data_IF_739808268029
#
_entry.id   IF_739808268029
#
_cell.length_a   1.000
_cell.length_b   1.000
_cell.length_c   1.000
_cell.angle_alpha   90.00
_cell.angle_beta   90.00
_cell.angle_gamma   90.00
#
_symmetry.space_group_name_H-M   'P 1'
#
loop_
_entity.id
_entity.type
_entity.pdbx_description
1 polymer ?
#
# COMPACT_ATOMS: atom_id res chain seq x y z
N UNK A 1 28.45 -35.35 -10.22
CA UNK A 1 28.88 -34.31 -10.30
C UNK A 1 27.53 -33.45 -10.07
N UNK A 2 27.50 -32.70 -9.03
CA UNK A 2 26.97 -31.64 -8.76
C UNK A 2 26.17 -30.43 -9.46
N UNK A 3 24.85 -30.22 -10.72
CA UNK A 3 24.23 -29.18 -11.22
C UNK A 3 23.13 -28.59 -10.16
N UNK A 4 23.60 -27.61 -9.18
CA UNK A 4 22.57 -27.17 -8.67
C UNK A 4 22.17 -25.70 -9.61
N UNK A 5 21.18 -25.69 -10.25
CA UNK A 5 20.43 -24.72 -10.84
C UNK A 5 19.57 -24.01 -9.49
N UNK A 6 20.09 -23.02 -9.16
CA UNK A 6 19.79 -21.91 -8.24
C UNK A 6 18.79 -20.97 -9.13
N UNK A 7 17.23 -21.44 -9.37
CA UNK A 7 16.51 -20.46 -10.08
C UNK A 7 16.16 -19.83 -8.87
N UNK A 8 16.71 -18.53 -8.61
CA UNK A 8 16.33 -17.55 -7.23
C UNK A 8 14.68 -17.40 -7.56
N UNK A 9 13.51 -17.18 -7.22
CA UNK A 9 12.52 -16.34 -7.58
C UNK A 9 12.75 -15.58 -7.49
N UNK A 10 12.65 -14.52 -8.46
CA UNK A 10 12.50 -13.28 -8.93
C UNK A 10 10.86 -12.94 -7.93
N UNK A 11 10.86 -13.15 -6.94
CA UNK A 11 9.83 -12.75 -6.14
C UNK A 11 9.88 -10.98 -6.27
N UNK A 12 9.28 -10.11 -7.46
CA UNK A 12 8.62 -8.80 -7.38
C UNK A 12 7.32 -9.48 -7.02
N UNK A 13 6.65 -9.91 -6.00
CA UNK A 13 5.58 -9.69 -5.61
C UNK A 13 5.23 -8.33 -5.58
N UNK A 14 5.08 -7.80 -6.83
CA UNK A 14 4.37 -6.31 -6.47
C UNK A 14 2.88 -7.39 -6.15
N UNK A 15 2.58 -7.16 -4.95
CA UNK A 15 1.34 -7.93 -3.77
C UNK A 15 -0.12 -6.99 -5.18
N UNK A 16 -0.34 -8.27 -5.85
CA UNK A 16 -1.80 -7.53 -6.79
C UNK A 16 -2.52 -7.73 -4.95
N UNK A 17 -2.83 -6.37 -4.84
CA UNK A 17 -3.47 -5.53 -4.12
C UNK A 17 -5.15 -5.55 -4.62
N UNK A 18 -5.68 -6.60 -5.02
CA UNK A 18 -6.92 -6.76 -5.11
C UNK A 18 -8.07 -5.77 -5.35
N UNK A 19 -7.20 -3.86 -5.09
CA UNK A 19 -7.95 -3.08 -4.57
C UNK A 19 -7.70 -2.29 -6.35
N UNK A 20 -8.61 -1.96 -6.57
CA UNK A 20 -9.15 -1.31 -7.53
C UNK A 20 -8.77 -0.04 -7.28
N UNK A 21 -8.12 0.83 -8.13
CA UNK A 21 -8.06 2.58 -8.44
C UNK A 21 -9.18 3.13 -7.11
N UNK A 22 -10.19 3.04 -8.04
CA UNK A 22 -11.48 3.10 -7.73
C UNK A 22 -11.75 3.10 -6.23
N UNK A 23 -11.72 1.22 -5.83
CA UNK A 23 -11.97 1.58 -4.07
C UNK A 23 -10.24 1.81 -3.22
N UNK A 24 -9.60 1.81 -3.83
CA UNK A 24 -8.42 3.05 -3.15
C UNK A 24 -9.07 3.98 -2.81
N UNK A 25 -9.45 5.09 -4.00
CA UNK A 25 -9.56 6.19 -3.41
C UNK A 25 -10.94 6.40 -2.49
N UNK A 26 -11.91 5.53 -2.70
CA UNK A 26 -13.18 5.11 -1.33
C UNK A 26 -12.49 4.74 -0.11
N UNK A 27 -11.47 4.14 -0.02
CA UNK A 27 -10.91 3.65 1.17
C UNK A 27 -10.02 4.87 1.95
N UNK A 28 -9.43 5.37 0.66
CA UNK A 28 -8.55 7.21 1.53
C UNK A 28 -9.43 8.05 1.90
N UNK A 29 -10.78 8.37 0.85
CA UNK A 29 -11.93 9.11 1.21
C UNK A 29 -12.34 8.45 2.68
N UNK A 30 -12.44 7.59 3.02
CA UNK A 30 -13.23 6.80 4.29
C UNK A 30 -12.31 6.70 5.38
N UNK A 31 -10.85 7.28 4.44
CA UNK A 31 -9.84 6.76 6.13
C UNK A 31 -10.08 8.39 6.81
N UNK A 32 -9.80 9.27 5.98
CA UNK A 32 -10.28 11.11 5.98
C UNK A 32 -11.15 11.13 6.69
N UNK A 33 -12.23 10.64 6.51
CA UNK A 33 -13.43 10.88 7.26
C UNK A 33 -13.42 10.05 8.85
N UNK A 34 -12.80 9.28 9.06
CA UNK A 34 -12.92 7.64 10.00
C UNK A 34 -11.37 8.16 10.52
N UNK A 35 -10.89 9.07 11.49
CA UNK A 35 -9.94 9.04 11.96
C UNK A 35 -9.30 7.60 12.99
N UNK A 36 -8.56 8.23 13.58
CA UNK A 36 -7.71 6.87 14.06
C UNK A 36 -8.46 6.48 15.26
N UNK A 37 -9.16 7.41 16.61
CA UNK A 37 -9.71 7.40 17.47
C UNK A 37 -11.50 6.87 17.26
N UNK A 38 -11.89 6.91 16.01
CA UNK A 38 -13.20 5.97 15.70
C UNK A 38 -13.65 4.83 16.51
N UNK A 39 -14.67 4.19 17.36
CA UNK A 39 -14.88 3.39 17.40
C UNK A 39 -15.38 2.39 16.59
N UNK A 40 -15.10 1.08 16.30
CA UNK A 40 -15.21 0.32 15.00
C UNK A 40 -15.06 0.98 13.75
N UNK A 41 -13.60 1.86 13.82
CA UNK A 41 -13.35 2.17 12.70
C UNK A 41 -13.57 1.47 11.01
N UNK A 42 -13.28 0.18 11.33
CA UNK A 42 -12.95 -0.67 9.97
C UNK A 42 -14.14 -0.93 9.21
N UNK A 43 -15.50 -1.76 10.33
CA UNK A 43 -16.54 -1.76 10.02
C UNK A 43 -17.39 -0.46 8.94
N UNK A 44 -16.86 0.73 9.67
CA UNK A 44 -17.46 2.31 9.58
C UNK A 44 -16.87 2.28 7.67
N UNK A 45 -15.71 2.66 7.86
CA UNK A 45 -14.57 2.40 6.37
C UNK A 45 -15.24 1.13 5.48
N UNK A 46 -15.81 0.19 6.26
CA UNK A 46 -16.16 -0.89 4.81
C UNK A 46 -17.76 -0.70 4.30
N UNK A 47 -18.62 0.17 5.09
CA UNK A 47 -19.49 0.27 4.87
C UNK A 47 -19.61 1.47 4.21
N UNK A 48 -18.66 2.54 4.21
CA UNK A 48 -18.52 3.83 3.32
C UNK A 48 -18.44 3.45 2.20
N UNK A 49 -17.35 2.69 2.02
CA UNK A 49 -17.24 1.65 0.56
C UNK A 49 -17.85 1.30 -0.02
N UNK A 50 -19.53 1.11 0.67
CA UNK A 50 -21.06 0.00 0.33
C UNK A 50 -20.38 -1.19 0.50
N UNK A 51 -19.44 -1.79 1.06
CA UNK A 51 -19.20 -3.20 1.45
C UNK A 51 -18.47 -4.05 0.67
N UNK A 52 -17.88 -3.39 -0.28
CA UNK A 52 -17.25 -4.50 -1.27
C UNK A 52 -16.02 -5.24 -0.87
N UNK A 53 -15.43 -4.18 0.33
CA UNK A 53 -14.45 -4.74 1.20
C UNK A 53 -14.82 -5.33 2.11
N UNK A 54 -14.40 -6.28 3.40
CA UNK A 54 -14.99 -6.53 4.62
C UNK A 54 -14.01 -6.00 5.65
N UNK A 55 -14.06 -5.61 7.07
CA UNK A 55 -13.14 -4.86 8.05
C UNK A 55 -12.48 -5.30 8.23
N UNK A 56 -11.89 -6.96 7.94
CA UNK A 56 -10.25 -7.35 8.01
C UNK A 56 -10.02 -6.77 6.90
N UNK A 57 -10.49 -7.02 5.15
CA UNK A 57 -9.66 -6.77 4.29
C UNK A 57 -9.05 -5.47 4.23
N UNK A 58 -9.98 -4.11 4.77
CA UNK A 58 -10.05 -2.67 4.80
C UNK A 58 -9.02 -2.59 5.99
N UNK A 59 -8.53 -3.18 7.34
CA UNK A 59 -7.68 -3.37 8.49
C UNK A 59 -6.06 -3.82 7.78
N UNK A 60 -6.33 -4.83 6.74
CA UNK A 60 -4.79 -5.68 6.26
C UNK A 60 -4.41 -4.40 5.58
N UNK A 61 -5.33 -3.68 4.22
CA UNK A 61 -4.80 -2.44 3.71
C UNK A 61 -4.52 -1.55 3.97
N UNK A 62 -5.09 -1.03 5.43
CA UNK A 62 -4.02 -0.08 5.92
C UNK A 62 -2.85 -0.36 6.70
N UNK A 63 -2.58 -1.56 7.35
CA UNK A 63 -1.30 -2.15 7.80
C UNK A 63 0.02 -2.10 6.39
N UNK A 64 -0.43 -2.27 5.46
CA UNK A 64 0.37 -2.49 4.42
C UNK A 64 0.70 -0.88 3.84
N UNK A 65 -0.47 -0.28 4.34
CA UNK A 65 -0.41 1.28 3.96
C UNK A 65 0.93 1.95 4.55
N UNK A 66 0.98 1.64 5.66
CA UNK A 66 1.21 2.03 7.02
C UNK A 66 3.38 1.79 7.05
N UNK A 67 2.86 0.33 6.56
CA UNK A 67 4.27 -0.58 6.26
C UNK A 67 5.22 0.29 5.04
N UNK A 68 4.37 0.61 3.94
CA UNK A 68 4.99 1.33 3.10
C UNK A 68 5.65 2.63 3.41
N UNK A 69 4.47 3.74 3.79
CA UNK A 69 4.89 4.99 4.69
C UNK A 69 6.19 4.64 5.80
N UNK A 70 5.82 3.75 6.29
CA UNK A 70 7.55 3.67 7.29
C UNK A 70 8.72 3.14 6.54
N UNK A 71 8.74 2.71 5.60
CA UNK A 71 9.71 1.42 4.67
C UNK A 71 10.25 2.92 4.03
N UNK A 72 9.53 4.17 3.22
CA UNK A 72 9.92 5.54 2.76
C UNK A 72 10.53 6.50 3.97
N UNK A 73 9.56 6.48 5.03
CA UNK A 73 10.65 7.50 5.87
C UNK A 73 11.89 6.90 6.63
N UNK A 74 11.67 5.96 6.88
CA UNK A 74 13.08 4.85 7.20
C UNK A 74 14.03 4.82 6.50
N UNK A 75 14.31 5.79 5.04
CA UNK A 75 15.52 5.90 4.23
C UNK A 75 15.37 4.51 3.60
N UNK A 76 14.82 3.40 3.71
CA UNK A 76 14.83 2.03 3.02
C UNK A 76 14.35 2.32 1.56
N UNK A 77 14.00 3.42 0.93
CA UNK A 77 13.31 3.29 -0.70
C UNK A 77 14.42 4.29 -1.03
N UNK A 78 15.31 3.38 -2.14
CA UNK A 78 16.21 3.95 -3.09
C UNK A 78 15.58 5.48 -4.03
N UNK A 79 15.99 6.66 -3.34
CA UNK A 79 16.01 7.79 -4.09
C UNK A 79 16.07 7.21 -5.58
N UNK A 80 15.12 7.40 -6.53
CA UNK A 80 15.66 7.15 -7.80
C UNK A 80 16.61 8.83 -8.20
N UNK A 81 17.91 8.10 -8.53
CA UNK A 81 18.63 8.94 -8.78
C UNK A 81 18.47 9.48 -9.89
N UNK A 82 17.36 10.89 -9.68
CA UNK A 82 17.09 11.83 -11.18
C UNK A 82 17.94 12.55 -11.20
N UNK A 83 18.48 12.54 -12.81
CA UNK A 83 19.25 12.79 -13.46
C UNK A 83 18.89 14.34 -13.80
N UNK A 84 19.14 15.44 -12.68
CA UNK A 84 18.91 16.76 -12.82
C UNK A 84 19.73 17.55 -13.97
N UNK A 85 18.91 17.13 -15.34
CA UNK A 85 19.64 17.69 -16.55
C UNK A 85 18.88 18.86 -16.74
N UNK A 86 19.30 20.38 -16.52
CA UNK A 86 18.71 21.17 -16.91
C UNK A 86 18.72 22.55 -15.78
N UNK A 87 19.40 22.90 -15.80
CA UNK A 87 19.69 24.79 -15.17
C UNK A 87 18.57 25.51 -15.40
N UNK A 88 17.68 25.59 -14.95
CA UNK A 88 16.64 27.20 -15.00
C UNK A 88 17.50 28.68 -14.65
N UNK A 89 18.63 28.68 -16.11
CA UNK A 89 19.13 30.25 -16.28
C UNK A 89 18.17 31.34 -17.37
#
# INVERSE_FOLDING_TARGET
MSGSRSSSPNSNSNSNSNWSQKENKMFEEALAYYGEGTPNRWDKVSSAMGGSKSAEEVRCHYEDLVDDVNMIESGRVQYPKYKTQGFWT
#
